data_IF_893509287694
#
_entry.id   IF_893509287694
#
_cell.length_a   1.000
_cell.length_b   1.000
_cell.length_c   1.000
_cell.angle_alpha   90.00
_cell.angle_beta   90.00
_cell.angle_gamma   90.00
#
_symmetry.space_group_name_H-M   'P 1'
#
loop_
_entity.id
_entity.type
_entity.pdbx_description
1 polymer ?
#
# COMPACT_ATOMS: atom_id res chain seq x y z
N UNK A 1 13.66 16.38 -3.17
CA UNK A 1 13.96 16.44 -1.75
C UNK A 1 13.15 15.93 -1.32
N UNK A 2 13.56 15.22 0.12
CA UNK A 2 12.57 14.28 0.79
C UNK A 2 11.73 15.24 1.55
N UNK A 3 9.95 15.22 1.97
CA UNK A 3 9.05 16.32 2.18
C UNK A 3 9.17 15.94 4.01
N UNK A 4 9.36 17.13 4.56
CA UNK A 4 8.75 16.60 6.04
C UNK A 4 7.57 16.78 6.41
N UNK A 5 7.15 16.80 8.14
CA UNK A 5 5.61 16.65 8.36
C UNK A 5 5.01 18.07 8.06
N UNK A 6 5.57 19.44 7.62
CA UNK A 6 4.76 20.00 7.64
C UNK A 6 4.61 20.43 6.14
N UNK A 7 5.55 19.76 5.23
CA UNK A 7 5.36 19.75 3.65
C UNK A 7 4.25 19.05 3.46
N UNK A 8 4.43 18.22 4.22
CA UNK A 8 2.88 16.57 4.03
C UNK A 8 2.04 17.08 4.43
N UNK A 9 1.56 18.12 5.85
CA UNK A 9 0.54 18.52 6.17
C UNK A 9 -0.06 19.81 4.96
N UNK A 10 0.84 20.30 4.28
CA UNK A 10 0.60 21.61 3.56
C UNK A 10 -0.02 20.84 2.34
N UNK A 11 0.62 20.11 1.90
CA UNK A 11 0.42 19.05 0.55
C UNK A 11 -1.11 18.75 1.17
N UNK A 12 -1.64 17.84 1.58
CA UNK A 12 -2.96 17.11 2.29
C UNK A 12 -3.68 18.53 2.12
N UNK A 13 -3.75 20.04 3.13
CA UNK A 13 -4.33 21.09 3.37
C UNK A 13 -4.67 21.28 1.80
N UNK A 14 -3.79 21.61 1.08
CA UNK A 14 -3.72 22.16 -0.37
C UNK A 14 -4.27 21.26 -1.53
N UNK A 15 -3.72 19.84 -1.75
CA UNK A 15 -4.41 19.08 -3.09
C UNK A 15 -4.83 17.76 -2.27
N UNK A 16 -4.98 17.54 -1.00
CA UNK A 16 -5.97 16.29 -0.65
C UNK A 16 -5.13 15.04 -0.42
N UNK A 17 -3.95 15.16 -0.56
CA UNK A 17 -2.92 14.68 -0.78
C UNK A 17 -3.09 12.68 -0.01
N UNK A 18 -3.49 12.92 1.08
CA UNK A 18 -3.77 11.75 1.97
C UNK A 18 -5.30 11.80 2.53
N UNK A 19 -5.81 10.92 2.21
CA UNK A 19 -6.90 10.93 2.83
C UNK A 19 -8.19 9.82 3.59
N UNK A 20 -8.27 8.94 4.19
CA UNK A 20 -8.38 10.20 5.97
C UNK A 20 -6.82 9.98 6.20
N UNK A 21 -6.18 11.53 6.40
CA UNK A 21 -5.67 12.08 7.03
C UNK A 21 -5.46 11.91 8.87
N UNK A 22 -4.28 11.50 9.39
CA UNK A 22 -3.58 11.64 10.29
C UNK A 22 -2.80 12.33 10.93
N UNK A 23 -2.60 13.44 11.47
CA UNK A 23 -1.98 14.48 11.52
C UNK A 23 -0.64 14.78 12.32
N UNK A 24 -0.72 13.39 12.77
CA UNK A 24 0.49 13.19 14.24
C UNK A 24 0.61 11.39 13.76
N UNK A 25 1.99 10.87 14.83
CA UNK A 25 1.67 9.51 15.18
C UNK A 25 1.01 9.22 16.25
N UNK A 26 -0.12 7.74 16.13
CA UNK A 26 -0.73 7.17 16.80
C UNK A 26 0.24 5.92 16.86
N UNK A 27 0.65 5.90 18.38
CA UNK A 27 1.70 5.31 18.77
C UNK A 27 1.00 4.18 19.64
N UNK A 28 0.04 4.20 19.77
CA UNK A 28 -1.04 2.35 20.19
C UNK A 28 -1.14 1.77 18.94
N UNK A 29 -0.93 0.55 20.29
CA UNK A 29 -0.73 -0.70 19.58
C UNK A 29 0.63 -0.30 17.84
N UNK A 30 0.13 -1.23 16.67
CA UNK A 30 1.41 -0.85 15.45
C UNK A 30 1.03 0.73 15.17
N UNK A 31 1.68 1.29 15.26
CA UNK A 31 2.13 2.81 14.71
C UNK A 31 1.35 3.57 13.53
N UNK A 32 0.19 4.60 12.90
CA UNK A 32 0.37 5.06 12.24
C UNK A 32 0.03 6.44 11.88
N UNK A 33 -0.15 7.39 10.99
CA UNK A 33 -0.41 8.65 10.81
C UNK A 33 1.17 9.31 10.66
N UNK A 34 1.33 10.10 10.77
CA UNK A 34 2.33 11.70 9.90
C UNK A 34 3.58 11.28 11.06
N UNK A 35 5.08 11.11 10.25
CA UNK A 35 6.06 10.50 11.03
C UNK A 35 6.50 11.98 10.41
N UNK A 36 8.12 12.32 11.03
CA UNK A 36 8.74 13.75 10.61
C UNK A 36 9.26 13.44 9.42
N UNK A 37 9.35 12.58 8.75
CA UNK A 37 9.44 12.37 7.27
C UNK A 37 8.68 11.12 6.85
N UNK A 38 7.43 11.52 6.26
CA UNK A 38 6.74 10.21 5.97
C UNK A 38 5.99 9.72 6.70
N UNK A 39 5.02 8.85 6.28
CA UNK A 39 3.94 8.63 6.52
C UNK A 39 3.47 6.88 7.08
N UNK A 40 3.19 6.90 8.04
CA UNK A 40 2.80 5.13 8.67
C UNK A 40 0.98 4.84 7.91
N UNK A 41 0.88 4.11 6.68
CA UNK A 41 -0.42 4.09 6.28
C UNK A 41 -0.80 2.66 6.76
N UNK A 42 -1.94 2.39 7.19
CA UNK A 42 -2.99 1.48 7.64
C UNK A 42 -3.38 0.62 6.33
N UNK A 43 -3.89 -0.47 6.57
CA UNK A 43 -4.27 -1.41 5.85
C UNK A 43 -5.54 -1.55 5.83
N UNK A 44 -6.41 -1.51 4.85
CA UNK A 44 -8.16 -1.60 4.93
C UNK A 44 -7.99 -2.90 5.59
N UNK A 45 -10.40 -3.35 5.46
CA UNK A 45 -10.49 -5.11 6.56
C UNK A 45 -11.09 -5.91 5.21
N UNK A 46 -10.35 -5.74 4.05
CA UNK A 46 -9.92 -6.85 3.21
C UNK A 46 -9.01 -6.89 2.45
N UNK A 47 -9.15 -8.11 2.39
CA UNK A 47 -8.10 -9.53 2.24
C UNK A 47 -8.12 -10.52 1.58
N UNK A 48 -7.16 -10.76 0.32
CA UNK A 48 -6.94 -11.61 -0.29
C UNK A 48 -5.83 -12.68 -0.13
N UNK A 49 -6.06 -13.55 0.86
CA UNK A 49 -4.74 -14.63 0.80
C UNK A 49 -4.65 -15.36 -0.32
N UNK A 50 -3.36 -15.58 -0.66
CA UNK A 50 -3.07 -16.35 -1.94
C UNK A 50 -2.33 -17.76 -1.29
N UNK A 51 -3.89 -18.87 -2.52
CA UNK A 51 -4.43 -20.07 -2.30
C UNK A 51 -3.29 -20.53 -3.16
N UNK A 52 -2.71 -22.05 -2.53
CA UNK A 52 -1.60 -22.80 -3.96
C UNK A 52 -2.74 -23.63 -4.18
N UNK A 53 -2.97 -23.78 -5.63
CA UNK A 53 -3.92 -24.24 -6.78
C UNK A 53 -2.47 -25.43 -6.65
N UNK A 54 -2.77 -26.48 -6.89
CA UNK A 54 -2.16 -27.78 -7.39
C UNK A 54 -2.18 -27.86 -8.71
N UNK A 55 -0.37 -27.66 -9.24
CA UNK A 55 -0.69 -27.63 -10.58
C UNK A 55 -0.84 -26.08 -10.99
N UNK A 56 -1.07 -25.07 -10.66
CA UNK A 56 -1.54 -23.54 -11.58
C UNK A 56 -0.26 -23.30 -11.22
N UNK A 57 -0.20 -21.54 -12.04
CA UNK A 57 1.02 -21.21 -12.32
C UNK A 57 0.29 -19.91 -11.81
N UNK A 58 1.61 -19.21 -11.19
CA UNK A 58 1.34 -17.79 -10.81
C UNK A 58 1.93 -16.82 -12.09
N UNK A 59 0.73 -16.33 -12.60
CA UNK A 59 0.80 -15.50 -14.36
C UNK A 59 0.50 -14.59 -14.41
N UNK A 60 1.40 -13.07 -14.84
CA UNK A 60 0.58 -12.09 -13.82
C UNK A 60 -0.09 -11.46 -15.73
N UNK A 61 0.05 -12.27 -16.26
CA UNK A 61 -0.51 -12.11 -17.85
C UNK A 61 -2.36 -12.85 -17.64
N UNK A 62 -2.71 -14.04 -16.37
CA UNK A 62 -3.55 -14.50 -16.44
C UNK A 62 -4.13 -15.00 -14.71
N UNK A 63 -3.69 -13.66 -13.61
CA UNK A 63 -4.37 -13.90 -12.42
C UNK A 63 -5.10 -13.46 -11.96
N UNK A 64 -5.77 -14.53 -11.75
CA UNK A 64 -7.85 -14.73 -11.43
C UNK A 64 -7.97 -14.33 -9.90
N UNK A 65 -9.17 -14.05 -9.26
CA UNK A 65 -9.80 -14.34 -8.22
C UNK A 65 -9.70 -15.99 -7.30
N UNK A 66 -9.89 -16.70 -8.82
CA UNK A 66 -9.50 -18.49 -8.13
C UNK A 66 -8.22 -18.69 -7.10
N UNK A 67 -6.98 -17.73 -7.50
CA UNK A 67 -5.88 -18.02 -6.83
C UNK A 67 -5.67 -17.61 -5.08
N UNK A 68 -7.46 -17.02 -4.75
CA UNK A 68 -7.65 -16.39 -3.84
C UNK A 68 -8.64 -16.59 -2.65
N UNK A 69 -8.46 -16.77 -1.08
CA UNK A 69 -9.30 -16.68 -0.22
C UNK A 69 -9.34 -15.19 0.23
N UNK A 70 -11.01 -14.46 -0.30
CA UNK A 70 -11.31 -12.74 0.04
C UNK A 70 -12.05 -13.13 1.63
N UNK A 71 -11.49 -12.37 2.33
CA UNK A 71 -11.94 -11.80 3.87
C UNK A 71 -11.73 -10.74 3.89
N UNK A 72 -12.99 -10.37 4.43
CA UNK A 72 -14.07 -9.05 4.42
C UNK A 72 -14.44 -8.88 6.14
N UNK A 73 -14.05 -7.52 6.36
CA UNK A 73 -14.64 -7.11 7.72
C UNK A 73 -14.13 -7.75 9.22
N UNK A 74 -12.90 -8.70 9.09
CA UNK A 74 -12.34 -9.04 10.11
C UNK A 74 -11.35 -7.89 10.11
N UNK A 75 -11.14 -8.27 11.76
CA UNK A 75 -9.96 -7.36 12.64
C UNK A 75 -8.40 -7.94 12.40
N UNK A 76 -8.37 -8.92 11.61
CA UNK A 76 -6.96 -9.28 11.51
C UNK A 76 -7.08 -10.76 10.77
N UNK A 77 -5.98 -11.35 9.58
CA UNK A 77 -5.93 -12.36 9.22
C UNK A 77 -4.66 -12.74 9.73
N UNK A 78 -4.87 -14.33 9.19
CA UNK A 78 -3.38 -15.29 9.31
C UNK A 78 -2.68 -15.36 7.57
N UNK A 79 -1.70 -14.78 7.42
CA UNK A 79 -1.01 -15.28 6.42
C UNK A 79 -0.36 -16.59 6.31
N UNK A 80 -0.80 -17.70 5.65
CA UNK A 80 0.15 -18.74 6.17
C UNK A 80 1.59 -18.78 5.40
N UNK A 81 2.84 -19.70 6.17
CA UNK A 81 4.04 -19.73 5.93
C UNK A 81 4.10 -19.91 4.15
N UNK A 82 5.04 -19.24 4.13
CA UNK A 82 5.81 -19.33 2.92
C UNK A 82 4.58 -18.27 1.71
N UNK A 83 3.79 -17.75 1.90
CA UNK A 83 2.16 -17.49 1.34
C UNK A 83 2.72 -15.94 1.52
N UNK A 84 1.26 -14.90 0.76
CA UNK A 84 1.69 -14.23 0.51
C UNK A 84 -0.45 -13.65 0.68
N UNK A 85 -0.49 -12.20 0.85
CA UNK A 85 -1.34 -11.60 1.44
C UNK A 85 -2.08 -10.19 0.18
N UNK A 86 -3.12 -9.95 -0.06
CA UNK A 86 -2.89 -8.42 -0.69
C UNK A 86 -4.05 -7.94 0.33
N UNK A 87 -3.80 -6.64 0.87
CA UNK A 87 -4.66 -5.77 1.16
C UNK A 87 -4.72 -4.22 0.48
N UNK A 88 -5.98 -3.46 0.53
CA UNK A 88 -5.61 -2.39 0.32
C UNK A 88 -5.41 -1.29 1.29
N UNK A 89 -4.62 -0.37 0.83
CA UNK A 89 -4.37 0.66 1.80
C UNK A 89 -6.14 1.34 2.30
N UNK A 90 -6.18 2.00 3.74
CA UNK A 90 -6.92 2.30 4.31
C UNK A 90 -7.23 4.00 3.35
N UNK A 91 -6.54 4.45 3.65
CA UNK A 91 -5.83 5.93 2.97
C UNK A 91 -6.24 5.98 0.97
N UNK A 92 -6.66 6.62 0.77
CA UNK A 92 -6.71 7.05 -0.70
C UNK A 92 -5.50 8.40 -0.96
N UNK A 93 -4.45 8.53 -1.83
CA UNK A 93 -3.97 9.14 -1.81
C UNK A 93 -3.80 9.97 -3.46
N UNK A 94 -4.02 10.86 -3.38
CA UNK A 94 -4.30 12.12 -4.38
C UNK A 94 -2.26 12.34 -4.93
N UNK A 95 -1.53 11.96 -5.36
CA UNK A 95 -0.16 12.14 -5.60
C UNK A 95 0.08 13.38 -6.13
N UNK A 96 0.44 14.96 -6.02
CA UNK A 96 0.88 16.14 -6.68
C UNK A 96 1.81 15.73 -7.67
N UNK A 97 1.65 16.22 -9.05
CA UNK A 97 2.34 15.97 -10.41
C UNK A 97 4.15 16.10 -10.34
N UNK A 98 4.61 16.74 -9.14
CA UNK A 98 5.69 17.04 -8.52
C UNK A 98 6.08 16.26 -7.71
N UNK A 99 5.42 15.35 -6.92
CA UNK A 99 5.50 14.18 -6.09
C UNK A 99 5.36 13.11 -6.18
N UNK A 100 6.44 12.42 -5.79
CA UNK A 100 6.32 10.51 -5.84
C UNK A 100 6.53 10.25 -4.57
N UNK A 101 6.20 8.96 -4.15
CA UNK A 101 6.09 7.97 -2.87
C UNK A 101 6.74 6.89 -3.11
N UNK A 102 7.67 6.60 -2.04
CA UNK A 102 8.45 5.18 -1.81
C UNK A 102 7.61 4.69 -0.75
N UNK A 103 6.99 3.70 -0.99
CA UNK A 103 6.38 2.79 0.00
C UNK A 103 6.92 1.68 0.24
N UNK A 104 7.53 1.11 1.96
CA UNK A 104 8.57 0.16 2.48
C UNK A 104 7.74 -0.55 3.59
N UNK A 105 7.96 -1.56 3.55
CA UNK A 105 7.64 -2.47 4.75
C UNK A 105 7.56 -2.01 6.14
N UNK A 106 6.74 -1.27 6.63
CA UNK A 106 6.78 -1.47 8.43
C UNK A 106 7.24 -2.22 9.34
N UNK A 107 8.42 -1.62 10.21
CA UNK A 107 9.38 -2.20 10.77
C UNK A 107 9.06 -3.39 11.85
N UNK A 108 7.86 -2.87 12.00
CA UNK A 108 7.41 -4.05 13.46
C UNK A 108 7.24 -5.21 12.47
N UNK A 109 6.39 -5.00 11.57
CA UNK A 109 6.34 -6.44 10.71
C UNK A 109 7.38 -7.00 9.79
N UNK A 110 8.12 -6.37 9.43
CA UNK A 110 9.63 -6.40 9.03
C UNK A 110 10.69 -7.44 9.64
N UNK A 111 10.27 -7.04 11.31
CA UNK A 111 10.88 -7.94 12.14
C UNK A 111 10.27 -9.13 12.55
N UNK A 112 9.10 -9.54 12.32
CA UNK A 112 8.02 -10.88 12.25
C UNK A 112 8.67 -11.26 10.96
N UNK A 113 9.81 -11.28 9.64
CA UNK A 113 9.48 -11.89 8.67
C UNK A 113 8.19 -11.32 7.85
N UNK A 114 7.74 -10.37 7.70
CA UNK A 114 6.39 -10.11 7.51
C UNK A 114 7.25 -9.20 6.13
N UNK A 115 6.95 -9.63 4.86
CA UNK A 115 7.70 -8.33 3.85
C UNK A 115 6.71 -7.23 3.08
N UNK A 116 7.13 -6.13 2.72
CA UNK A 116 6.23 -5.91 1.79
C UNK A 116 7.11 -5.55 0.41
N UNK A 117 7.24 -5.64 -0.81
CA UNK A 117 8.26 -4.88 -1.75
C UNK A 117 8.37 -3.09 -2.34
N UNK A 118 9.36 -2.51 -2.44
CA UNK A 118 9.57 -1.96 -2.21
C UNK A 118 8.20 -1.39 -3.33
N UNK A 119 7.30 -0.12 -2.97
CA UNK A 119 6.11 0.29 -4.27
C UNK A 119 6.29 1.52 -4.66
N UNK A 120 6.38 2.09 -5.68
CA UNK A 120 6.24 3.40 -5.79
C UNK A 120 4.84 4.02 -6.53
N UNK A 121 4.73 5.24 -5.42
CA UNK A 121 3.68 6.08 -5.79
C UNK A 121 4.35 7.29 -6.86
N UNK A 122 4.18 6.80 -8.62
CA UNK A 122 4.03 7.78 -9.02
C UNK A 122 3.76 9.28 -9.28
N UNK A 123 3.99 10.21 -9.37
CA UNK A 123 3.48 11.60 -9.59
C UNK A 123 2.28 11.65 -10.90
N UNK A 124 1.32 12.18 -9.88
CA UNK A 124 -0.25 12.82 -10.50
C UNK A 124 -0.78 10.91 -10.46
N UNK A 125 -0.67 10.14 -10.00
CA UNK A 125 -1.10 8.72 -9.63
C UNK A 125 -2.18 8.96 -8.53
N UNK A 126 -3.69 8.61 -8.28
CA UNK A 126 -4.41 8.44 -7.13
C UNK A 126 -4.98 7.53 -7.01
N UNK A 127 -5.43 6.68 -6.11
CA UNK A 127 -6.12 5.58 -5.76
C UNK A 127 -5.82 4.79 -4.29
N UNK A 128 -6.43 3.80 -3.99
CA UNK A 128 -6.17 2.98 -2.62
C UNK A 128 -4.44 2.40 -3.59
N UNK A 129 -3.40 2.16 -2.40
CA UNK A 129 -2.44 1.42 -2.83
C UNK A 129 -2.85 0.08 -2.58
N UNK A 130 -2.41 -1.15 -2.97
CA UNK A 130 -2.53 -2.53 -2.91
C UNK A 130 -1.28 -2.74 -2.18
N UNK A 131 -1.18 -3.19 -1.36
CA UNK A 131 -0.22 -3.70 -0.35
C UNK A 131 0.12 -5.25 -0.60
N UNK A 132 1.00 -5.33 -1.00
CA UNK A 132 1.28 -7.03 -0.95
C UNK A 132 2.55 -7.76 -0.19
N UNK A 133 1.82 -8.04 0.89
CA UNK A 133 2.38 -8.66 1.85
C UNK A 133 2.59 -10.29 2.15
N UNK A 134 4.17 -10.59 1.87
CA UNK A 134 4.94 -11.65 1.88
C UNK A 134 5.84 -12.32 3.10
N UNK A 135 4.96 -13.83 3.16
CA UNK A 135 5.43 -13.86 5.09
C UNK A 135 6.78 -15.18 3.99
N UNK A 136 8.00 -14.54 4.88
CA UNK A 136 8.86 -15.30 4.37
C UNK A 136 9.33 -16.22 5.40
N UNK A 137 8.60 -16.47 6.35
CA UNK A 137 8.49 -17.73 7.57
C UNK A 137 8.09 -18.89 7.34
N UNK A 138 8.28 -19.81 8.32
CA UNK A 138 7.90 -20.95 8.49
C UNK A 138 6.34 -21.05 9.06
N UNK A 139 6.12 -19.74 9.94
CA UNK A 139 5.04 -19.67 11.01
C UNK A 139 3.46 -18.97 10.56
N UNK A 140 2.57 -18.85 10.61
CA UNK A 140 1.95 -17.67 10.32
C UNK A 140 2.16 -16.77 11.24
N UNK A 141 1.93 -15.52 10.10
CA UNK A 141 1.85 -13.96 10.57
C UNK A 141 0.39 -13.30 10.83
N UNK A 142 0.32 -12.67 11.59
CA UNK A 142 -0.91 -12.15 11.90
C UNK A 142 -1.04 -10.48 11.23
N UNK A 143 -1.82 -10.19 10.27
CA UNK A 143 -1.79 -8.78 9.86
C UNK A 143 -3.25 -8.12 10.54
N UNK A 144 -2.81 -7.28 11.09
CA UNK A 144 -4.11 -5.96 11.45
C UNK A 144 -4.72 -6.01 10.70
N UNK A 145 -6.30 -5.19 10.90
CA UNK A 145 -6.56 -4.12 10.26
C UNK A 145 -6.84 -3.04 10.91
N UNK A 146 -7.17 -1.53 10.23
CA UNK A 146 -7.25 -0.65 10.07
C UNK A 146 -5.71 -0.25 10.90
N UNK A 147 -4.76 -0.86 11.15
CA UNK A 147 -3.31 -0.93 11.85
C UNK A 147 -2.42 -0.30 11.10
N UNK A 148 -1.21 0.50 11.52
CA UNK A 148 -0.35 0.80 10.74
C UNK A 148 0.66 -0.05 9.86
N UNK A 149 0.57 -0.55 8.43
CA UNK A 149 0.86 -2.06 7.75
C UNK A 149 2.18 -1.56 6.50
N UNK A 150 2.65 -0.18 6.21
CA UNK A 150 3.16 -0.06 5.47
C UNK A 150 4.07 1.81 5.55
N UNK A 151 5.31 1.77 5.37
CA UNK A 151 5.61 3.53 5.46
C UNK A 151 5.41 3.58 4.18
N UNK A 152 5.44 5.32 3.64
CA UNK A 152 5.60 6.26 3.15
C UNK A 152 6.47 7.17 2.88
N UNK A 153 7.78 6.88 2.19
CA UNK A 153 8.19 8.30 1.93
C UNK A 153 7.98 9.17 0.93
N UNK A 154 7.84 10.73 0.56
CA UNK A 154 7.59 11.53 0.28
C UNK A 154 8.95 11.97 -0.79
N UNK A 155 9.10 12.59 -1.69
CA UNK A 155 9.84 13.24 -2.54
C UNK A 155 9.46 13.99 -3.43
N UNK A 156 9.67 15.40 -3.50
CA UNK A 156 9.85 16.25 -4.44
C UNK A 156 10.31 16.92 -5.53
N UNK A 157 9.99 17.02 -6.39
CA UNK A 157 11.14 17.10 -7.87
C UNK A 157 10.79 18.49 -8.59
N UNK A 158 10.88 18.81 -9.62
CA UNK A 158 10.51 19.39 -10.60
C UNK A 158 8.77 18.49 -10.88
N UNK A 159 8.21 19.09 -11.95
CA UNK A 159 7.00 18.15 -12.26
C UNK A 159 7.83 17.26 -14.03
N UNK A 160 7.25 16.43 -13.68
CA UNK A 160 7.25 15.52 -15.53
C UNK A 160 6.86 16.02 -16.21
N UNK A 161 7.22 16.15 -17.34
CA UNK A 161 6.57 15.99 -19.00
C UNK A 161 5.14 15.19 -19.12
N UNK A 162 5.37 14.16 -18.46
CA UNK A 162 3.80 13.48 -18.82
C UNK A 162 3.81 12.66 -17.38
N UNK A 163 3.01 13.45 -16.43
CA UNK A 163 2.71 12.45 -15.14
C UNK A 163 1.40 11.26 -15.27
N UNK A 164 1.38 10.27 -14.63
CA UNK A 164 1.00 9.06 -14.24
C UNK A 164 -0.45 9.33 -14.77
N UNK A 165 -1.34 9.96 -14.35
CA UNK A 165 -2.72 10.78 -14.93
C UNK A 165 -2.51 11.09 -16.01
N UNK A 166 -1.76 11.37 -16.83
CA UNK A 166 -1.88 12.02 -17.92
C UNK A 166 -0.85 10.41 -19.32
N UNK A 167 -0.59 9.76 -19.17
CA UNK A 167 -0.57 8.33 -20.00
C UNK A 167 -1.67 7.91 -20.47
N UNK A 168 -1.22 7.19 -21.93
CA UNK A 168 -2.14 7.16 -22.89
C UNK A 168 -3.17 5.72 -21.82
N UNK A 169 -1.87 4.98 -21.04
CA UNK A 169 -2.28 3.61 -20.21
C UNK A 169 -1.88 3.87 -18.92
N UNK A 170 -2.75 3.70 -18.20
CA UNK A 170 -2.90 4.05 -16.74
C UNK A 170 -3.65 2.76 -15.88
N UNK A 171 -2.72 1.79 -15.89
CA UNK A 171 -3.66 0.50 -15.23
C UNK A 171 -4.44 0.40 -13.75
N UNK A 172 -3.60 1.22 -12.98
CA UNK A 172 -3.92 1.76 -11.69
C UNK A 172 -4.69 2.87 -11.28
N UNK A 173 -4.84 3.48 -12.25
CA UNK A 173 -5.34 5.31 -12.03
C UNK A 173 -6.61 4.91 -11.44
N UNK A 174 -6.58 5.88 -9.91
CA UNK A 174 -8.14 5.94 -9.51
C UNK A 174 -8.54 4.20 -8.84
N UNK A 175 -7.89 3.60 -8.37
CA UNK A 175 -8.12 2.13 -8.61
C UNK A 175 -8.47 2.37 -6.52
N UNK A 176 -10.13 1.36 -6.76
CA UNK A 176 -10.77 1.42 -5.50
C UNK A 176 -10.34 0.30 -5.05
N UNK A 177 -10.15 -0.23 -3.59
CA UNK A 177 -9.81 -1.60 -2.94
C UNK A 177 -8.69 -2.26 -3.55
N UNK A 178 -8.81 -3.55 -3.92
CA UNK A 178 -7.94 -4.24 -3.97
C UNK A 178 -8.24 -5.05 -5.29
N UNK A 179 -7.04 -4.88 -6.36
CA UNK A 179 -7.04 -4.39 -7.79
C UNK A 179 -6.05 -5.73 -8.07
N UNK A 180 -6.29 -6.74 -8.62
CA UNK A 180 -5.40 -7.78 -9.11
C UNK A 180 -4.17 -7.31 -10.06
N UNK A 181 -3.36 -8.41 -10.31
CA UNK A 181 -2.05 -7.89 -11.58
C UNK A 181 -3.33 -7.75 -12.71
N UNK A 182 -3.38 -6.40 -13.83
CA UNK A 182 -3.53 -6.29 -14.96
C UNK A 182 -2.30 -6.66 -16.23
N UNK A 183 -2.77 -7.32 -17.23
CA UNK A 183 -1.34 -7.42 -18.35
C UNK A 183 -1.86 -6.42 -19.20
N UNK A 184 -3.13 -5.86 -19.26
CA UNK A 184 -3.30 -4.75 -20.71
C UNK A 184 -4.09 -3.69 -19.78
#
# INVERSE_FOLDING_TARGET
MILNDKQIKKLVKEEDMINPFVDKSIAQGISHGLNSFGYDLRCGNEFKIFTNIKGATADPKNFTEDNFITVKGESSILIPPNSFALASSLEYFKMPRNVTGLVTAKSSYARCGLGIPPTVLEAGWHGNLVLEFSNHTSNQIRLYANSGAAQILFFQGEQPEVSYAERAIKKYHKQVGIQLAKAK
#
